data_IF_446330676485
#
_entry.id   IF_446330676485
#
_cell.length_a   1.000
_cell.length_b   1.000
_cell.length_c   1.000
_cell.angle_alpha   90.00
_cell.angle_beta   90.00
_cell.angle_gamma   90.00
#
_symmetry.space_group_name_H-M   'P 1'
#
loop_
_entity.id
_entity.type
_entity.pdbx_description
1 polymer ?
#
# COMPACT_ATOMS: atom_id res chain seq x y z
N UNK A 1 -13.51 22.94 -6.32
CA UNK A 1 -12.70 22.57 -7.22
C UNK A 1 -12.46 20.64 -7.20
N UNK A 2 -12.50 19.87 -8.13
CA UNK A 2 -12.33 18.40 -7.97
C UNK A 2 -11.58 17.80 -9.20
N UNK A 3 -10.41 17.36 -8.60
CA UNK A 3 -9.87 16.81 -9.58
C UNK A 3 -9.14 14.98 -9.80
N UNK A 4 -9.74 14.73 -10.26
CA UNK A 4 -9.22 13.15 -10.24
C UNK A 4 -8.00 12.73 -10.64
N UNK A 5 -6.64 12.68 -10.48
CA UNK A 5 -5.53 12.38 -10.74
C UNK A 5 -5.13 11.14 -11.15
N UNK A 6 -5.97 10.05 -10.60
CA UNK A 6 -5.74 8.86 -10.35
C UNK A 6 -6.90 8.14 -10.32
N UNK A 7 -7.78 7.48 -10.92
CA UNK A 7 -8.66 6.09 -10.62
C UNK A 7 -8.71 5.12 -11.30
N UNK A 8 -7.98 3.91 -11.41
CA UNK A 8 -7.71 2.65 -12.59
C UNK A 8 -6.27 1.95 -12.06
N UNK A 9 -6.50 1.01 -12.61
CA UNK A 9 -5.47 0.27 -12.51
C UNK A 9 -3.69 1.03 -13.16
N UNK A 10 -2.56 0.49 -12.44
CA UNK A 10 -1.78 1.39 -12.13
C UNK A 10 -0.89 1.33 -13.51
N UNK A 11 -1.24 1.14 -14.98
CA UNK A 11 -0.66 1.13 -16.01
C UNK A 11 -0.96 2.23 -16.67
N UNK A 12 -0.68 3.36 -16.83
CA UNK A 12 -0.93 4.59 -17.68
C UNK A 12 -1.25 4.73 -18.85
N UNK A 13 -1.94 3.35 -19.34
CA UNK A 13 -2.64 3.45 -20.76
C UNK A 13 -4.46 3.51 -20.22
N UNK A 14 -4.81 3.17 -19.47
CA UNK A 14 -6.27 3.18 -18.78
C UNK A 14 -6.69 4.81 -18.94
N UNK A 15 -8.07 4.46 -19.12
CA UNK A 15 -8.93 5.96 -18.72
C UNK A 15 -8.90 6.14 -17.23
N UNK A 16 -8.62 7.32 -17.27
CA UNK A 16 -9.56 7.83 -15.44
C UNK A 16 -10.72 7.28 -15.54
N UNK A 17 -11.42 6.44 -14.41
CA UNK A 17 -12.53 6.19 -14.17
C UNK A 17 -13.07 6.68 -13.58
N UNK A 18 -14.72 6.97 -13.71
CA UNK A 18 -15.17 8.31 -12.41
C UNK A 18 -15.41 8.03 -11.32
N UNK A 19 -15.69 9.00 -10.30
CA UNK A 19 -16.49 8.85 -9.30
C UNK A 19 -17.71 7.80 -8.88
N UNK A 20 -18.44 7.75 -9.92
CA UNK A 20 -19.29 6.94 -9.72
C UNK A 20 -18.96 5.47 -9.50
N UNK A 21 -17.67 5.14 -10.67
CA UNK A 21 -17.39 3.76 -10.78
C UNK A 21 -16.52 3.45 -9.34
N UNK A 22 -15.95 4.41 -9.04
CA UNK A 22 -15.47 4.49 -7.45
C UNK A 22 -15.65 4.03 -6.25
N UNK A 23 -17.04 4.42 -6.24
CA UNK A 23 -18.05 4.25 -5.12
C UNK A 23 -18.26 3.03 -4.63
N UNK A 24 -18.62 2.08 -6.04
CA UNK A 24 -19.15 0.47 -5.65
C UNK A 24 -18.17 -0.06 -4.58
N UNK A 25 -16.55 0.42 -5.04
CA UNK A 25 -15.13 -0.80 -4.84
C UNK A 25 -15.26 -0.37 -3.20
N UNK A 26 -15.83 0.73 -2.08
CA UNK A 26 -15.38 0.89 -1.13
C UNK A 26 -16.06 -0.38 -0.76
N UNK A 27 -17.44 -0.87 -0.79
CA UNK A 27 -18.30 -2.12 -0.31
C UNK A 27 -17.88 -3.37 -1.01
N UNK A 28 -17.25 -3.21 -1.46
CA UNK A 28 -17.03 -4.62 -2.77
C UNK A 28 -15.46 -5.02 -2.33
N UNK A 29 -14.53 -4.15 -1.77
CA UNK A 29 -13.01 -4.51 -1.87
C UNK A 29 -12.29 -3.93 -0.18
N UNK A 30 -11.88 -4.83 0.25
CA UNK A 30 -11.11 -3.96 1.40
C UNK A 30 -10.20 -3.12 0.79
N UNK A 31 -10.07 -2.27 2.15
CA UNK A 31 -9.31 -0.89 1.90
C UNK A 31 -7.71 -1.53 2.24
N UNK A 32 -6.18 -1.17 1.41
CA UNK A 32 -4.87 -1.26 1.72
C UNK A 32 -4.29 -0.54 3.18
N UNK A 33 -4.79 -1.37 4.35
CA UNK A 33 -4.00 -0.91 5.42
C UNK A 33 -2.95 0.25 5.37
N UNK A 34 -1.99 -0.42 4.46
CA UNK A 34 -0.45 0.82 4.34
C UNK A 34 -0.57 1.88 3.99
N UNK A 35 -2.14 2.36 3.36
CA UNK A 35 -2.38 4.05 2.75
C UNK A 35 -2.55 4.57 3.90
N UNK A 36 -3.17 3.83 5.02
CA UNK A 36 -3.11 4.97 6.37
C UNK A 36 -1.90 5.62 7.09
N UNK A 37 -0.67 5.28 6.46
CA UNK A 37 0.47 6.02 6.44
C UNK A 37 0.52 7.09 5.38
N UNK A 38 -0.05 7.29 4.32
CA UNK A 38 -0.04 8.23 3.07
C UNK A 38 -1.32 9.12 3.66
N UNK A 39 -1.66 10.01 4.74
CA UNK A 39 -2.72 10.49 5.33
C UNK A 39 -3.72 10.00 5.72
N UNK A 40 -3.95 8.84 5.84
CA UNK A 40 -5.08 8.13 6.43
C UNK A 40 -6.12 8.02 5.26
N UNK A 41 -6.27 7.81 4.26
CA UNK A 41 -7.26 7.82 3.19
C UNK A 41 -7.59 9.14 2.61
N UNK A 42 -8.31 9.95 3.64
CA UNK A 42 -8.60 11.67 3.69
C UNK A 42 -8.06 12.09 4.39
N UNK A 43 -6.82 13.03 3.67
CA UNK A 43 -5.71 13.73 4.26
C UNK A 43 -6.35 15.32 4.13
N UNK A 44 -7.22 16.17 5.33
CA UNK A 44 -7.73 17.46 5.08
C UNK A 44 -6.53 18.26 5.34
N UNK A 45 -5.44 17.70 5.09
CA UNK A 45 -4.41 18.90 5.68
C UNK A 45 -2.96 18.53 4.79
N UNK A 46 -3.12 18.50 3.07
CA UNK A 46 -2.11 17.39 2.77
C UNK A 46 -0.27 18.54 3.10
N UNK A 47 0.60 17.91 2.98
CA UNK A 47 1.93 18.57 2.46
C UNK A 47 2.82 18.57 0.85
N UNK A 48 2.22 19.75 0.10
CA UNK A 48 2.56 19.59 -1.27
C UNK A 48 4.22 19.54 -1.23
N UNK A 49 4.96 19.35 -1.84
CA UNK A 49 6.19 19.25 -2.09
C UNK A 49 6.44 20.30 -3.32
N UNK A 50 5.80 20.00 -4.19
CA UNK A 50 6.01 21.47 -5.25
C UNK A 50 5.23 22.75 -5.16
N UNK A 51 5.99 23.50 -5.44
CA UNK A 51 5.74 25.10 -5.03
C UNK A 51 4.04 24.99 -5.72
N UNK A 52 4.28 25.00 -7.20
CA UNK A 52 2.99 24.99 -8.18
C UNK A 52 1.92 24.55 -7.27
N UNK A 53 1.66 23.13 -7.14
CA UNK A 53 0.78 21.97 -6.24
C UNK A 53 0.44 23.23 -4.94
N UNK A 54 1.35 23.23 -4.02
CA UNK A 54 0.93 24.26 -3.21
C UNK A 54 0.36 25.35 -3.28
N UNK A 55 -0.16 26.07 -4.84
CA UNK A 55 -0.75 27.43 -4.80
C UNK A 55 -1.95 26.61 -5.42
N UNK A 56 -1.98 26.20 -6.21
CA UNK A 56 -2.22 25.53 -7.11
C UNK A 56 -3.92 24.87 -6.38
N UNK A 57 -3.33 24.16 -5.49
CA UNK A 57 -4.18 23.19 -4.36
C UNK A 57 -4.75 23.82 -2.88
N UNK A 58 -3.99 24.69 -2.93
CA UNK A 58 -4.39 25.35 -1.48
C UNK A 58 -5.79 25.09 -0.85
N UNK A 59 -5.85 24.65 0.35
CA UNK A 59 -6.82 24.44 1.29
C UNK A 59 -7.82 23.38 0.38
N UNK A 60 -7.18 22.58 -0.11
CA UNK A 60 -7.76 21.27 -0.83
C UNK A 60 -7.30 19.70 0.26
N UNK A 61 -8.15 18.86 -0.12
CA UNK A 61 -8.16 17.83 0.93
C UNK A 61 -7.47 16.82 -0.50
N UNK A 62 -6.68 15.63 -0.14
CA UNK A 62 -6.05 15.02 -0.95
C UNK A 62 -7.02 13.53 -0.35
N UNK A 63 -7.83 13.04 -1.09
CA UNK A 63 -8.58 11.35 -1.21
C UNK A 63 -7.56 10.70 -1.80
N UNK A 64 -6.64 9.48 -0.79
CA UNK A 64 -5.77 8.55 -1.78
C UNK A 64 -6.05 7.33 -1.08
N UNK A 65 -5.58 6.54 -1.71
CA UNK A 65 -5.47 4.76 -1.98
C UNK A 65 -5.64 3.75 -2.73
N UNK A 66 -5.62 2.76 -2.36
CA UNK A 66 -5.62 1.36 -2.67
C UNK A 66 -6.34 0.14 -2.59
N UNK A 67 -7.01 -0.50 -3.41
CA UNK A 67 -7.63 -1.88 -2.70
C UNK A 67 -6.48 -2.94 -2.27
N UNK A 68 -7.05 -4.06 -1.54
CA UNK A 68 -6.25 -5.06 -1.48
C UNK A 68 -6.93 -5.58 -2.16
N UNK A 69 -5.64 -6.63 -3.01
CA UNK A 69 -5.55 -7.52 -3.72
C UNK A 69 -6.74 -6.91 -5.29
N UNK A 70 -6.98 -5.92 -5.46
CA UNK A 70 -7.83 -5.46 -6.01
C UNK A 70 -6.54 -4.38 -7.03
N UNK A 71 -6.10 -4.10 -8.42
CA UNK A 71 -4.77 -3.31 -8.83
C UNK A 71 -5.53 -1.96 -8.87
N UNK A 72 -6.75 -1.33 -8.30
CA UNK A 72 -7.06 -0.45 -8.03
C UNK A 72 -6.76 1.08 -7.36
N UNK A 73 -5.73 1.85 -8.14
CA UNK A 73 -5.14 3.12 -7.36
C UNK A 73 -6.34 4.55 -7.61
N UNK A 74 -6.39 5.03 -6.07
CA UNK A 74 -7.22 6.24 -6.42
C UNK A 74 -6.43 7.49 -5.66
N UNK A 75 -6.88 8.95 -7.04
CA UNK A 75 -5.53 9.82 -5.82
C UNK A 75 -7.10 11.03 -6.81
N UNK A 76 -7.28 11.49 -5.37
CA UNK A 76 -8.39 12.96 -6.23
C UNK A 76 -7.95 13.84 -4.99
N UNK A 77 -7.91 15.29 -5.77
CA UNK A 77 -7.89 16.26 -4.99
C UNK A 77 -9.10 17.19 -4.89
N UNK A 78 -9.89 17.20 -3.78
CA UNK A 78 -10.97 18.34 -3.82
C UNK A 78 -10.77 19.62 -3.06
N UNK A 79 -11.69 20.43 -3.03
CA UNK A 79 -11.95 21.22 -1.81
C UNK A 79 -13.81 20.83 -1.13
N UNK A 80 -14.38 20.37 -2.15
CA UNK A 80 -16.04 20.55 -1.97
C UNK A 80 -16.28 19.15 -0.79
N UNK A 81 -16.80 19.75 0.41
CA UNK A 81 -17.11 19.44 1.81
C UNK A 81 -17.91 18.15 2.07
N UNK A 82 -19.09 17.92 0.74
CA UNK A 82 -20.30 17.10 0.75
C UNK A 82 -19.21 16.01 -0.06
N UNK A 83 -18.29 16.23 -0.69
CA UNK A 83 -17.55 14.39 -1.05
C UNK A 83 -16.66 14.28 -0.74
N UNK A 84 -15.77 14.93 0.23
CA UNK A 84 -14.81 14.75 1.36
C UNK A 84 -15.58 14.30 2.48
N UNK A 85 -17.00 14.40 2.99
CA UNK A 85 -17.78 13.79 4.22
C UNK A 85 -18.36 12.46 3.56
N UNK A 86 -18.13 12.25 2.22
CA UNK A 86 -18.79 11.05 1.44
C UNK A 86 -17.50 10.11 1.90
N UNK A 87 -16.31 10.43 1.54
CA UNK A 87 -15.68 9.44 1.18
C UNK A 87 -14.74 9.12 2.75
N UNK A 88 -15.52 9.97 3.98
CA UNK A 88 -14.58 10.05 5.45
C UNK A 88 -16.11 8.83 6.04
N UNK A 89 -16.94 8.77 5.47
CA UNK A 89 -17.90 7.92 5.65
C UNK A 89 -17.27 6.28 4.79
N UNK A 90 -17.42 6.38 3.42
CA UNK A 90 -17.08 4.85 3.00
C UNK A 90 -15.38 4.76 3.55
N UNK A 91 -14.75 5.10 3.58
CA UNK A 91 -13.30 4.80 4.46
C UNK A 91 -13.76 4.08 5.61
N UNK A 92 -14.56 4.96 6.32
CA UNK A 92 -14.80 4.41 7.92
C UNK A 92 -15.54 3.18 8.03
N UNK A 93 -16.43 2.75 7.27
CA UNK A 93 -17.37 2.12 6.77
C UNK A 93 -16.62 0.58 6.52
N UNK A 94 -15.27 0.65 5.22
CA UNK A 94 -14.93 -0.12 5.33
C UNK A 94 -13.63 -1.04 5.93
N UNK A 95 -13.24 0.30 7.18
CA UNK A 95 -12.27 0.27 8.42
C UNK A 95 -13.15 -0.58 9.69
N UNK A 96 -14.42 -0.53 9.62
CA UNK A 96 -14.83 -1.20 10.23
C UNK A 96 -15.47 -2.53 9.97
N UNK A 97 -14.86 -2.92 8.79
CA UNK A 97 -15.16 -4.35 8.13
C UNK A 97 -14.07 -5.47 9.47
N UNK A 98 -14.45 -6.58 9.40
CA UNK A 98 -13.65 -7.60 9.75
C UNK A 98 -11.96 -7.93 9.30
N UNK A 99 -12.52 -7.75 7.74
CA UNK A 99 -11.89 -8.08 6.52
C UNK A 99 -10.52 -7.00 6.89
N UNK A 100 -10.90 -5.58 6.71
CA UNK A 100 -9.87 -4.30 6.98
C UNK A 100 -8.95 -4.66 8.67
N UNK A 101 -9.44 -4.90 9.43
CA UNK A 101 -9.03 -4.99 10.81
C UNK A 101 -8.29 -6.17 10.91
N UNK A 102 -8.58 -7.29 10.83
CA UNK A 102 -8.00 -8.07 10.24
C UNK A 102 -6.54 -8.14 8.85
N UNK A 103 -6.60 -7.15 7.97
CA UNK A 103 -5.24 -6.71 7.24
C UNK A 103 -4.83 -6.02 8.15
N UNK A 104 -5.02 -4.71 8.44
CA UNK A 104 -4.59 -3.88 10.03
C UNK A 104 -3.74 -4.61 10.54
N UNK A 105 -3.94 -5.75 11.51
CA UNK A 105 -3.25 -6.39 12.65
C UNK A 105 -1.77 -6.99 11.74
N UNK A 106 -2.01 -6.96 10.60
CA UNK A 106 -0.88 -7.71 10.46
C UNK A 106 -0.03 -6.79 9.18
N UNK A 107 -0.27 -6.26 8.63
CA UNK A 107 0.89 -4.53 8.42
C UNK A 107 1.30 -3.92 9.68
N UNK A 108 2.38 -3.77 9.74
CA UNK A 108 3.76 -3.07 10.17
C UNK A 108 4.47 -2.19 9.70
N UNK A 109 4.99 -0.92 10.19
CA UNK A 109 6.39 -1.01 9.51
C UNK A 109 7.59 -1.97 9.95
N UNK A 110 8.91 -1.61 9.16
CA UNK A 110 9.80 -2.69 9.82
C UNK A 110 10.65 -1.38 11.04
N UNK A 111 10.56 -2.27 12.08
CA UNK A 111 10.99 -2.01 13.27
C UNK A 111 12.27 -1.47 13.32
N UNK A 112 12.96 -1.17 12.51
CA UNK A 112 14.45 -0.83 12.42
C UNK A 112 14.58 0.84 11.80
N UNK A 113 13.90 0.88 10.51
CA UNK A 113 13.75 1.83 9.87
C UNK A 113 12.63 2.45 9.84
N UNK A 114 11.97 1.82 10.78
CA UNK A 114 10.43 2.70 10.50
C UNK A 114 9.74 3.24 9.39
N UNK A 115 10.20 2.20 8.03
CA UNK A 115 9.59 2.87 6.59
C UNK A 115 8.94 1.40 6.38
N UNK A 116 8.04 2.12 5.35
CA UNK A 116 6.93 0.84 5.01
C UNK A 116 7.53 0.46 3.27
N UNK A 117 7.51 -0.32 3.08
CA UNK A 117 7.97 -0.37 1.29
C UNK A 117 6.55 -0.32 0.56
N UNK A 118 6.60 0.67 0.13
CA UNK A 118 5.35 0.70 -0.79
C UNK A 118 6.67 1.10 -2.52
N UNK A 119 6.35 0.16 -3.42
CA UNK A 119 6.81 -0.19 -4.75
C UNK A 119 8.42 -0.43 -4.61
N UNK A 120 7.85 -1.76 -5.58
CA UNK A 120 9.26 -2.30 -6.48
C UNK A 120 10.69 -2.70 -5.59
N UNK A 121 9.96 -3.83 -5.04
CA UNK A 121 11.31 -4.68 -4.14
C UNK A 121 10.70 -6.13 -3.57
N UNK A 122 11.33 -7.01 -3.34
CA UNK A 122 11.06 -8.19 -2.45
C UNK A 122 9.95 -7.84 -1.34
N UNK A 123 10.58 -6.09 -0.89
CA UNK A 123 9.52 -6.19 0.21
C UNK A 123 8.22 -5.91 0.14
N UNK A 124 7.74 -6.04 -1.11
CA UNK A 124 6.13 -6.19 -1.33
C UNK A 124 5.10 -8.13 -0.74
N UNK A 125 5.98 -9.05 -0.76
CA UNK A 125 6.16 -10.24 -0.07
C UNK A 125 6.01 -10.30 1.66
N UNK A 126 6.98 -9.27 2.11
CA UNK A 126 6.91 -9.30 3.52
C UNK A 126 6.93 -8.58 4.23
N UNK A 127 5.86 -7.08 3.93
CA UNK A 127 5.26 -6.40 4.94
C UNK A 127 4.65 -6.48 5.33
N UNK A 128 3.72 -7.62 4.88
CA UNK A 128 2.36 -8.31 5.52
C UNK A 128 2.44 -9.63 6.46
N UNK A 129 3.34 -9.92 6.53
CA UNK A 129 3.55 -11.57 7.09
C UNK A 129 4.92 -11.66 7.96
N UNK A 130 5.31 -11.44 8.91
CA UNK A 130 6.74 -10.80 9.46
C UNK A 130 6.50 -11.63 10.65
N UNK A 131 7.67 -12.49 11.26
CA UNK A 131 8.34 -12.48 12.41
C UNK A 131 9.19 -11.10 12.54
N UNK A 132 9.35 -10.68 13.60
CA UNK A 132 10.44 -9.35 14.29
C UNK A 132 11.93 -9.97 14.17
N UNK A 133 12.47 -11.37 13.88
CA UNK A 133 13.56 -11.15 14.66
C UNK A 133 14.85 -11.24 12.77
N UNK A 134 14.28 -11.13 11.88
CA UNK A 134 14.24 -11.47 10.80
C UNK A 134 14.82 -10.23 9.88
N UNK A 135 14.04 -9.08 10.34
CA UNK A 135 13.70 -7.69 8.95
C UNK A 135 14.56 -7.55 8.33
N UNK A 136 16.08 -7.07 9.12
CA UNK A 136 17.16 -7.05 8.09
C UNK A 136 17.84 -8.10 7.13
N UNK A 137 17.55 -9.14 6.98
CA UNK A 137 17.73 -10.07 6.07
C UNK A 137 17.63 -10.00 4.88
N UNK A 138 16.12 -10.03 4.44
CA UNK A 138 15.53 -10.24 2.79
C UNK A 138 16.23 -8.63 2.58
N UNK A 139 16.68 -7.94 2.85
CA UNK A 139 16.95 -6.03 2.18
C UNK A 139 18.18 -6.16 1.32
N UNK A 140 19.14 -7.06 1.30
CA UNK A 140 20.62 -6.73 1.11
C UNK A 140 20.94 -8.49 0.49
N UNK A 141 20.52 -9.52 -0.43
CA UNK A 141 21.18 -10.25 -1.68
C UNK A 141 19.97 -10.31 -2.72
N UNK A 142 20.38 -9.19 -3.99
CA UNK A 142 20.11 -10.02 -5.09
C UNK A 142 21.77 -10.05 -5.55
N UNK A 143 21.72 -11.32 -6.33
CA UNK A 143 22.56 -11.96 -6.66
C UNK A 143 23.38 -10.72 -7.87
N UNK A 144 24.35 -10.81 -8.24
CA UNK A 144 25.01 -9.31 -8.91
C UNK A 144 24.38 -9.92 -10.47
N UNK A 145 24.17 -8.86 -11.03
CA UNK A 145 23.55 -9.11 -12.37
C UNK A 145 21.82 -10.01 -12.48
N UNK A 146 21.01 -9.68 -11.57
CA UNK A 146 19.61 -10.31 -11.77
C UNK A 146 18.65 -9.25 -11.70
N UNK A 147 18.05 -8.78 -12.61
CA UNK A 147 16.90 -7.98 -12.80
C UNK A 147 16.05 -8.12 -12.40
N UNK A 148 14.76 -8.13 -11.67
CA UNK A 148 13.51 -8.52 -11.28
C UNK A 148 12.44 -8.81 -12.42
N UNK A 149 12.17 -9.84 -13.05
CA UNK A 149 11.00 -10.12 -13.81
C UNK A 149 10.15 -10.48 -13.14
N UNK A 150 8.98 -9.73 -13.64
CA UNK A 150 7.32 -9.76 -13.43
C UNK A 150 6.73 -11.12 -13.30
N UNK A 151 6.29 -11.39 -12.02
CA UNK A 151 5.59 -12.82 -11.90
C UNK A 151 6.55 -13.83 -11.38
N UNK A 152 7.70 -13.68 -11.44
CA UNK A 152 8.71 -15.25 -10.76
C UNK A 152 8.42 -15.40 -9.24
N UNK A 153 7.68 -16.49 -8.88
CA UNK A 153 8.04 -16.54 -7.49
C UNK A 153 9.47 -17.26 -6.99
N UNK A 154 9.92 -16.14 -6.94
CA UNK A 154 11.26 -16.49 -6.51
C UNK A 154 11.05 -17.06 -5.05
N UNK A 155 12.16 -17.76 -4.87
CA UNK A 155 12.30 -18.54 -3.85
C UNK A 155 13.12 -18.23 -3.25
N UNK A 156 12.76 -17.64 -1.97
CA UNK A 156 13.39 -17.01 -1.05
C UNK A 156 13.69 -17.63 -0.07
N UNK A 157 15.78 -17.88 0.15
CA UNK A 157 16.08 -18.40 1.30
C UNK A 157 17.29 -17.53 1.87
N UNK A 158 16.85 -17.86 3.00
CA UNK A 158 17.58 -17.07 4.28
C UNK A 158 18.63 -17.14 4.93
N UNK A 159 19.54 -17.54 5.24
CA UNK A 159 20.34 -18.14 6.69
C UNK A 159 19.97 -17.85 8.03
N UNK A 160 19.69 -18.87 8.67
CA UNK A 160 19.23 -18.39 9.77
C UNK A 160 20.58 -18.05 10.92
N UNK A 161 20.78 -17.22 11.87
CA UNK A 161 21.44 -16.51 12.48
C UNK A 161 21.86 -17.36 13.63
N UNK A 162 21.02 -17.98 14.31
CA UNK A 162 21.41 -19.05 15.57
C UNK A 162 21.42 -20.39 15.04
N UNK A 163 21.24 -20.51 13.84
CA UNK A 163 21.16 -21.81 13.65
C UNK A 163 22.14 -22.37 12.24
N UNK A 164 23.64 -22.52 12.71
CA UNK A 164 24.28 -22.93 11.17
C UNK A 164 24.25 -23.37 10.58
N UNK A 165 24.12 -23.46 9.11
CA UNK A 165 23.72 -24.26 8.19
C UNK A 165 22.24 -24.37 8.14
N UNK A 166 21.31 -23.83 8.62
CA UNK A 166 19.69 -24.08 8.26
C UNK A 166 19.73 -22.68 7.71
N UNK A 167 18.42 -22.62 6.85
CA UNK A 167 17.93 -21.97 5.86
C UNK A 167 16.64 -21.78 5.88
N UNK A 168 15.40 -20.47 6.55
CA UNK A 168 14.71 -20.58 6.37
C UNK A 168 13.95 -20.52 4.74
N UNK A 169 13.34 -20.67 4.28
CA UNK A 169 12.32 -21.00 2.65
C UNK A 169 10.83 -20.44 2.71
N UNK A 170 10.59 -19.29 1.87
CA UNK A 170 9.24 -19.25 2.15
C UNK A 170 8.91 -20.02 1.13
N UNK A 171 7.95 -20.74 1.58
CA UNK A 171 6.87 -21.70 1.15
C UNK A 171 5.82 -21.32 0.47
N UNK A 172 4.95 -19.94 1.22
CA UNK A 172 3.42 -19.78 0.68
C UNK A 172 3.83 -18.11 1.69
N UNK A 173 2.77 -17.42 1.08
CA UNK A 173 2.30 -16.01 1.81
C UNK A 173 2.41 -15.99 3.54
N UNK A 174 3.40 -15.86 3.45
CA UNK A 174 3.82 -15.71 5.09
C UNK A 174 4.38 -17.20 5.82
N UNK A 175 4.25 -18.05 4.97
CA UNK A 175 4.40 -19.55 5.76
C UNK A 175 6.13 -19.62 4.98
N UNK A 176 6.89 -20.13 6.34
CA UNK A 176 8.38 -19.86 6.16
C UNK A 176 8.45 -21.70 6.95
N UNK A 177 9.09 -22.10 5.93
CA UNK A 177 9.92 -23.50 6.07
C UNK A 177 11.39 -23.65 6.49
N UNK A 178 12.35 -24.20 7.67
CA UNK A 178 13.03 -24.38 8.57
C UNK A 178 14.50 -25.39 7.78
#
# INVERSE_FOLDING_TARGET
>A
MTIIKINGGFWGWEPIETLERLYPLFEQYTLDPIYEWYGNFVNRKPEWQRSEERQAYQGCTVISGRFLHYGNFFYIVTDEEELIQRFERLVADNKATQAYQDERKVCFPCSECNQWSAASGLCGLTGRYRQPQWECFARYVLPKGKVEGDGANMRIELPIPEKAGKKAVLIGRGQWEV
#
